data_IF_368188067524
#
_entry.id   IF_368188067524
#
_cell.length_a   1.000
_cell.length_b   1.000
_cell.length_c   1.000
_cell.angle_alpha   90.00
_cell.angle_beta   90.00
_cell.angle_gamma   90.00
#
_symmetry.space_group_name_H-M   'P 1'
#
loop_
_entity.id
_entity.type
_entity.pdbx_description
1 polymer ?
#
# COMPACT_ATOMS: atom_id res chain seq x y z
N UNK A 1 -3.11 -12.03 46.81
CA UNK A 1 -3.87 -10.51 46.63
C UNK A 1 -3.00 -9.63 45.43
N UNK A 2 -3.42 -9.36 44.23
CA UNK A 2 -2.93 -8.29 43.28
C UNK A 2 -3.84 -7.59 43.70
N UNK A 3 -4.00 -6.11 43.76
CA UNK A 3 -5.80 -5.64 43.86
C UNK A 3 -5.21 -4.73 42.86
N UNK A 4 -5.97 -4.91 41.72
CA UNK A 4 -6.92 -4.00 40.85
C UNK A 4 -7.41 -3.31 41.33
N UNK A 5 -7.07 -1.97 41.56
CA UNK A 5 -7.38 -0.56 41.80
C UNK A 5 -8.25 -0.42 40.09
N UNK A 6 -9.43 -0.87 40.14
CA UNK A 6 -9.88 -0.85 38.84
C UNK A 6 -10.43 0.97 38.22
N UNK A 7 -10.18 1.53 38.18
CA UNK A 7 -10.95 2.75 37.89
C UNK A 7 -12.43 2.49 36.90
N UNK A 8 -13.44 3.19 37.21
CA UNK A 8 -14.31 2.65 36.36
C UNK A 8 -14.48 2.59 34.98
N UNK A 9 -15.08 1.63 34.04
CA UNK A 9 -15.13 1.62 32.97
C UNK A 9 -15.27 2.75 32.13
N UNK A 10 -14.79 3.98 31.35
CA UNK A 10 -15.14 4.85 30.76
C UNK A 10 -16.01 4.13 29.12
N UNK A 11 -16.73 4.28 29.21
CA UNK A 11 -18.07 3.70 28.15
C UNK A 11 -18.02 2.45 28.20
N UNK A 12 -18.64 2.18 27.06
CA UNK A 12 -19.04 0.75 26.18
C UNK A 12 -17.82 0.18 25.48
N UNK A 13 -17.49 -0.73 25.83
CA UNK A 13 -16.08 -1.59 25.39
C UNK A 13 -16.10 -2.04 24.02
N UNK A 14 -16.01 -1.26 22.93
CA UNK A 14 -16.55 -1.61 21.54
C UNK A 14 -15.77 -2.64 20.98
N UNK A 15 -15.85 -3.55 20.50
CA UNK A 15 -14.96 -4.61 19.99
C UNK A 15 -15.76 -5.55 18.28
N UNK A 16 -14.75 -4.80 17.42
CA UNK A 16 -14.52 -5.38 16.33
C UNK A 16 -13.76 -6.72 15.94
N UNK A 17 -15.08 -7.34 15.25
CA UNK A 17 -13.92 -8.71 14.78
C UNK A 17 -14.00 -8.90 13.25
N UNK A 18 -13.02 -8.41 12.58
CA UNK A 18 -12.53 -8.88 11.04
C UNK A 18 -11.55 -10.31 11.14
N UNK A 19 -12.86 -11.06 10.07
CA UNK A 19 -12.29 -12.49 9.86
C UNK A 19 -11.56 -12.32 8.47
N UNK A 20 -10.23 -12.61 8.57
CA UNK A 20 -9.14 -12.37 7.99
C UNK A 20 -9.20 -13.49 7.11
N UNK A 21 -9.19 -13.49 5.50
CA UNK A 21 -9.14 -14.28 4.56
C UNK A 21 -7.66 -15.44 4.70
N UNK A 22 -7.69 -16.51 4.41
CA UNK A 22 -6.57 -17.29 4.23
C UNK A 22 -5.72 -16.91 2.84
N UNK A 23 -6.14 -17.02 2.08
CA UNK A 23 -5.13 -16.66 0.61
C UNK A 23 -5.48 -14.99 0.13
N UNK A 24 -4.08 -14.31 0.61
CA UNK A 24 -4.08 -13.47 -0.27
C UNK A 24 -4.50 -12.94 -1.59
N UNK A 25 -5.25 -12.04 -2.88
CA UNK A 25 -4.93 -11.65 -4.12
C UNK A 25 -4.38 -10.50 -3.84
N UNK A 26 -3.95 -9.68 -2.94
CA UNK A 26 -3.38 -8.19 -3.74
C UNK A 26 -2.16 -7.88 -2.43
N UNK A 27 -0.75 -7.85 -2.78
CA UNK A 27 -0.08 -7.07 -1.84
C UNK A 27 -0.10 -5.64 -1.76
N UNK A 28 -0.08 -4.87 -0.91
CA UNK A 28 0.10 -2.89 -1.16
C UNK A 28 0.98 -2.72 -0.29
N UNK A 29 1.86 -2.55 -0.95
CA UNK A 29 3.55 -2.19 -0.03
C UNK A 29 3.67 -0.51 -0.17
N UNK A 30 3.65 0.19 0.99
CA UNK A 30 4.26 1.47 0.26
C UNK A 30 5.16 1.42 1.10
N UNK A 31 6.33 2.68 0.24
CA UNK A 31 7.78 2.84 0.50
C UNK A 31 8.27 4.39 0.43
N UNK A 32 8.51 5.24 1.75
CA UNK A 32 9.40 6.04 1.44
C UNK A 32 10.59 6.55 0.99
N UNK A 33 10.73 7.03 0.43
CA UNK A 33 12.29 7.33 -0.83
C UNK A 33 12.46 8.49 -0.48
N UNK A 34 13.32 8.43 0.65
CA UNK A 34 14.20 9.90 0.26
C UNK A 34 15.47 9.82 0.57
N UNK A 35 16.35 11.26 0.62
CA UNK A 35 17.36 11.40 1.21
C UNK A 35 17.12 11.87 2.36
N UNK A 36 17.67 11.34 3.65
CA UNK A 36 17.51 11.75 4.93
C UNK A 36 18.15 13.31 5.55
N UNK A 37 17.85 13.94 5.94
CA UNK A 37 18.40 15.30 6.08
C UNK A 37 19.26 15.38 6.62
N UNK A 38 20.96 15.82 5.67
CA UNK A 38 22.15 15.80 6.77
C UNK A 38 22.63 14.34 6.31
N UNK A 39 22.19 13.97 5.58
CA UNK A 39 22.76 12.63 5.06
C UNK A 39 23.35 12.94 3.81
N UNK A 40 24.60 13.06 3.42
CA UNK A 40 25.11 13.00 1.95
C UNK A 40 25.24 11.67 1.43
N UNK A 41 25.10 10.35 2.15
CA UNK A 41 25.00 9.02 1.15
C UNK A 41 23.67 8.98 0.99
N UNK A 42 23.17 8.53 0.41
CA UNK A 42 21.60 7.49 0.56
C UNK A 42 21.83 5.97 0.21
N UNK A 43 22.01 5.28 1.52
CA UNK A 43 22.61 4.01 1.25
C UNK A 43 20.76 3.49 1.99
N UNK A 44 19.75 3.96 2.76
CA UNK A 44 19.17 3.40 3.79
C UNK A 44 17.56 3.27 2.31
N UNK A 45 17.74 4.30 1.53
CA UNK A 45 16.39 4.26 0.60
C UNK A 45 16.51 3.40 -0.69
N UNK A 46 17.54 3.12 -0.94
CA UNK A 46 17.74 2.00 -2.23
C UNK A 46 17.79 0.83 -2.11
N UNK A 47 18.12 0.31 -0.54
CA UNK A 47 17.67 -0.79 -0.35
C UNK A 47 16.37 -1.23 0.38
N UNK A 48 15.95 -0.41 0.70
CA UNK A 48 14.28 -0.73 0.93
C UNK A 48 13.61 -0.75 -0.41
N UNK A 49 13.88 0.23 -1.20
CA UNK A 49 13.52 -0.50 -2.60
C UNK A 49 13.99 -1.47 -3.26
N UNK A 50 15.04 -1.97 -3.13
CA UNK A 50 15.31 -3.26 -3.64
C UNK A 50 14.32 -4.30 -2.85
N UNK A 51 14.15 -4.21 -1.95
CA UNK A 51 13.81 -5.64 -0.76
C UNK A 51 12.50 -5.38 -1.39
N UNK A 52 11.61 -4.42 -1.57
CA UNK A 52 10.47 -4.05 -2.01
C UNK A 52 10.32 -4.78 -3.20
N UNK A 53 11.09 -4.37 -4.57
CA UNK A 53 11.17 -5.09 -5.78
C UNK A 53 11.45 -6.66 -5.68
N UNK A 54 11.94 -7.05 -4.74
CA UNK A 54 12.21 -7.96 -4.56
C UNK A 54 10.94 -9.40 -3.85
N UNK A 55 10.32 -8.26 -3.21
CA UNK A 55 9.18 -9.60 -2.55
C UNK A 55 8.07 -9.14 -3.45
N UNK A 56 7.74 -8.34 -4.47
CA UNK A 56 7.18 -8.46 -5.48
C UNK A 56 6.84 -9.35 -6.79
N UNK A 57 8.74 -9.16 -6.78
CA UNK A 57 8.88 -10.61 -8.03
C UNK A 57 8.31 -11.91 -7.03
N UNK A 58 8.76 -12.53 -5.96
CA UNK A 58 8.14 -13.61 -5.91
C UNK A 58 7.29 -13.85 -5.22
N UNK A 59 6.37 -12.96 -4.57
CA UNK A 59 5.28 -13.02 -4.29
C UNK A 59 3.81 -13.87 -4.96
N UNK A 60 3.95 -13.98 -6.21
CA UNK A 60 2.96 -13.94 -7.15
C UNK A 60 3.50 -15.50 -8.06
N UNK A 61 2.75 -16.33 -8.44
CA UNK A 61 2.93 -17.43 -9.28
C UNK A 61 2.75 -17.17 -10.61
N UNK A 62 1.97 -15.95 -10.67
CA UNK A 62 2.64 -15.38 -12.37
C UNK A 62 3.66 -14.44 -12.29
N UNK A 63 4.84 -15.12 -13.17
CA UNK A 63 6.45 -14.46 -13.32
C UNK A 63 6.71 -13.55 -14.17
N UNK A 64 7.41 -12.98 -14.43
CA UNK A 64 7.44 -11.70 -15.75
C UNK A 64 8.61 -12.47 -16.13
N UNK A 65 8.79 -12.58 -17.28
CA UNK A 65 9.91 -12.92 -18.49
C UNK A 65 9.74 -12.67 -19.07
N UNK A 66 10.93 -12.11 -19.43
CA UNK A 66 11.23 -11.54 -20.98
C UNK A 66 11.77 -12.08 -22.08
N UNK A 67 11.43 -11.98 -23.14
CA UNK A 67 11.46 -12.88 -24.08
C UNK A 67 12.91 -12.21 -25.25
N UNK A 68 13.07 -12.80 -26.16
CA UNK A 68 14.29 -12.54 -26.75
C UNK A 68 14.20 -10.97 -27.85
N UNK A 69 13.02 -10.74 -28.18
CA UNK A 69 12.37 -10.32 -29.10
C UNK A 69 12.41 -8.50 -27.97
N UNK A 70 12.19 -9.03 -26.37
CA UNK A 70 12.34 -7.68 -25.51
C UNK A 70 11.07 -7.88 -24.62
N UNK A 71 9.83 -8.52 -25.44
CA UNK A 71 8.36 -8.69 -24.98
C UNK A 71 8.54 -9.45 -23.64
N UNK A 72 7.38 -8.65 -22.66
CA UNK A 72 7.01 -9.76 -21.45
C UNK A 72 6.03 -9.82 -21.47
N UNK A 73 6.48 -11.49 -20.92
CA UNK A 73 5.40 -12.42 -20.51
C UNK A 73 5.14 -12.74 -19.14
N UNK A 74 3.91 -13.32 -19.36
CA UNK A 74 3.23 -13.73 -17.46
C UNK A 74 3.84 -15.55 -17.68
N UNK A 75 4.72 -16.01 -17.10
CA UNK A 75 4.71 -17.30 -16.75
C UNK A 75 4.10 -17.91 -16.04
N UNK A 76 2.77 -18.97 -15.74
CA UNK A 76 1.81 -19.41 -14.84
C UNK A 76 2.26 -20.83 -14.73
N UNK A 77 2.79 -21.78 -13.27
CA UNK A 77 2.63 -23.24 -13.19
C UNK A 77 1.55 -23.22 -13.36
N UNK A 78 1.38 -25.09 -13.91
CA UNK A 78 0.19 -25.73 -13.86
C UNK A 78 0.63 -26.63 -13.03
N UNK A 79 -0.66 -27.14 -12.69
CA UNK A 79 -0.78 -28.68 -11.88
C UNK A 79 0.48 -30.03 -12.29
N UNK A 80 0.72 -29.97 -13.57
CA UNK A 80 1.42 -30.75 -14.18
C UNK A 80 2.74 -30.94 -14.45
N UNK A 81 3.25 -29.87 -13.39
CA UNK A 81 4.48 -28.84 -13.57
C UNK A 81 5.25 -28.25 -14.68
N UNK A 82 4.80 -28.19 -15.47
CA UNK A 82 4.88 -27.58 -16.96
C UNK A 82 4.61 -25.58 -16.92
N UNK A 83 4.75 -24.94 -17.47
CA UNK A 83 4.34 -23.43 -17.47
C UNK A 83 4.13 -23.14 -18.93
N UNK A 84 2.69 -22.25 -18.32
CA UNK A 84 1.76 -21.62 -19.49
C UNK A 84 2.71 -20.36 -19.45
N UNK A 85 2.65 -19.56 -21.28
CA UNK A 85 3.35 -18.69 -21.26
C UNK A 85 2.35 -17.89 -22.36
N UNK A 86 2.17 -16.45 -21.89
CA UNK A 86 1.14 -15.40 -21.72
C UNK A 86 1.95 -13.69 -22.10
N UNK A 87 1.52 -13.06 -23.77
CA UNK A 87 1.73 -11.63 -22.84
C UNK A 87 1.64 -11.18 -21.41
N UNK A 88 2.29 -10.72 -20.82
CA UNK A 88 1.74 -10.32 -19.03
C UNK A 88 1.04 -9.48 -18.93
N UNK A 89 0.45 -8.47 -19.85
CA UNK A 89 -0.82 -7.75 -19.61
C UNK A 89 -2.22 -8.69 -19.86
N UNK A 90 -1.76 -9.32 -21.00
CA UNK A 90 -3.31 -10.09 -21.62
C UNK A 90 -3.59 -11.40 -20.37
N UNK A 91 -2.40 -11.96 -19.94
CA UNK A 91 -2.46 -12.70 -18.40
C UNK A 91 -3.14 -12.15 -17.10
N UNK A 92 -2.46 -10.98 -17.05
CA UNK A 92 -2.92 -10.48 -15.87
C UNK A 92 -4.61 -9.91 -16.07
N UNK A 93 -4.63 -9.70 -17.18
CA UNK A 93 -6.22 -9.14 -17.39
C UNK A 93 -7.09 -10.56 -17.07
N UNK A 94 -6.95 -11.59 -17.65
CA UNK A 94 -7.15 -12.51 -17.78
C UNK A 94 -7.80 -13.16 -16.87
N UNK A 95 -6.86 -13.46 -16.04
CA UNK A 95 -6.96 -13.73 -14.33
C UNK A 95 -7.87 -13.15 -13.46
N UNK A 96 -7.33 -11.72 -13.54
CA UNK A 96 -8.22 -10.78 -12.85
C UNK A 96 -9.71 -10.62 -13.23
N UNK A 97 -10.36 -11.06 -14.85
CA UNK A 97 -11.77 -10.54 -14.84
C UNK A 97 -12.42 -11.82 -15.78
N UNK A 98 -11.07 -12.98 -16.15
CA UNK A 98 -12.17 -14.37 -16.64
C UNK A 98 -11.74 -15.21 -16.28
N UNK A 99 -10.06 -15.73 -15.38
CA UNK A 99 -9.71 -16.61 -14.54
C UNK A 99 -11.30 -17.03 -13.72
N UNK A 100 -11.29 -18.52 -13.48
CA UNK A 100 -11.72 -19.11 -12.53
C UNK A 100 -11.43 -18.61 -11.06
N UNK A 101 -12.13 -19.33 -9.95
CA UNK A 101 -11.16 -19.07 -8.94
C UNK A 101 -10.08 -20.08 -8.50
N UNK A 102 -10.05 -21.21 -9.22
CA UNK A 102 -9.53 -22.40 -8.33
C UNK A 102 -7.56 -22.15 -9.76
N UNK A 103 -7.77 -20.97 -10.58
CA UNK A 103 -6.84 -20.73 -11.14
C UNK A 103 -5.94 -19.66 -10.75
N UNK A 104 -6.74 -19.21 -9.37
CA UNK A 104 -5.89 -17.82 -8.53
C UNK A 104 -5.12 -18.34 -7.72
N UNK A 105 -4.53 -20.04 -7.60
CA UNK A 105 -3.70 -20.32 -6.60
C UNK A 105 -2.40 -19.98 -6.60
N UNK A 106 -2.46 -19.18 -5.56
CA UNK A 106 -0.98 -18.52 -5.54
C UNK A 106 -0.86 -17.23 -6.15
N UNK A 107 -1.88 -16.51 -6.91
CA UNK A 107 -1.74 -15.14 -7.63
C UNK A 107 -1.90 -13.86 -6.74
N UNK A 108 -1.15 -13.38 -6.69
CA UNK A 108 -1.45 -12.22 -6.09
C UNK A 108 -0.92 -10.69 -6.73
N UNK A 109 -1.69 -10.00 -6.55
CA UNK A 109 -2.07 -8.51 -7.53
C UNK A 109 -0.83 -7.79 -6.68
N UNK A 110 0.12 -7.51 -6.97
CA UNK A 110 1.05 -6.48 -6.36
C UNK A 110 1.05 -5.05 -6.78
N UNK A 111 0.76 -4.20 -5.68
CA UNK A 111 0.86 -3.12 -5.70
C UNK A 111 2.23 -2.09 -4.98
N UNK A 112 2.62 -1.36 -4.96
CA UNK A 112 3.59 -0.53 -4.73
C UNK A 112 3.15 0.74 -4.76
N UNK A 113 3.46 1.52 -3.79
CA UNK A 113 3.25 3.18 -3.24
C UNK A 113 4.19 3.43 -3.21
N UNK A 114 4.48 4.50 -3.74
CA UNK A 114 6.28 5.29 -3.64
C UNK A 114 5.72 7.01 -3.36
N UNK A 115 6.29 7.48 -2.01
CA UNK A 115 6.70 9.19 -2.16
C UNK A 115 8.20 9.41 -2.24
N UNK A 116 8.28 10.38 -2.56
CA UNK A 116 9.65 10.97 -2.75
C UNK A 116 9.76 12.68 -1.88
N UNK A 117 10.22 12.54 -1.38
CA UNK A 117 10.71 13.74 -0.36
C UNK A 117 12.07 14.44 -1.03
N UNK A 118 12.35 14.19 -2.17
CA UNK A 118 13.86 14.68 -2.75
C UNK A 118 14.38 13.99 -3.88
N UNK A 119 14.07 14.52 -5.38
CA UNK A 119 14.13 14.10 -6.38
C UNK A 119 14.59 12.85 -7.02
N UNK A 120 13.56 12.41 -6.96
CA UNK A 120 13.43 10.85 -7.37
C UNK A 120 12.28 11.10 -8.31
N UNK A 121 11.81 11.93 -8.55
CA UNK A 121 10.30 12.21 -9.31
C UNK A 121 10.95 13.44 -11.31
N UNK A 122 11.74 12.71 -11.42
CA UNK A 122 10.87 13.29 -13.41
C UNK A 122 10.93 12.35 -13.88
N UNK A 123 9.42 12.18 -14.61
CA UNK A 123 8.27 11.48 -15.89
C UNK A 123 9.90 10.99 -16.33
N UNK A 124 10.62 12.38 -16.93
CA UNK A 124 11.50 12.43 -18.19
C UNK A 124 12.84 11.27 -17.97
N UNK A 125 13.56 10.84 -16.81
CA UNK A 125 14.58 10.40 -16.54
C UNK A 125 14.41 9.46 -15.17
N UNK A 126 13.63 9.13 -15.57
CA UNK A 126 14.04 7.86 -13.60
C UNK A 126 15.18 7.49 -14.09
N UNK A 127 15.12 7.80 -12.10
CA UNK A 127 16.71 6.96 -11.52
C UNK A 127 16.90 5.67 -11.85
N UNK A 128 17.48 4.92 -11.76
CA UNK A 128 17.78 2.77 -12.03
C UNK A 128 16.67 2.55 -10.84
N UNK A 129 16.20 2.82 -9.98
CA UNK A 129 15.95 2.44 -8.65
C UNK A 129 14.48 2.34 -8.90
N UNK A 130 13.51 3.48 -9.46
CA UNK A 130 12.43 3.55 -10.02
C UNK A 130 12.10 2.79 -11.18
N UNK A 131 12.81 2.60 -12.18
CA UNK A 131 12.85 1.53 -13.23
C UNK A 131 12.62 0.36 -12.77
N UNK A 132 13.42 -0.25 -11.81
CA UNK A 132 13.69 -1.76 -11.09
C UNK A 132 11.93 -2.04 -10.32
N UNK A 133 11.25 -1.03 -9.96
CA UNK A 133 10.27 -0.87 -8.89
C UNK A 133 9.26 -0.70 -10.19
N UNK A 134 9.27 -0.31 -11.20
CA UNK A 134 7.94 -0.27 -12.21
C UNK A 134 7.60 -1.73 -13.14
N UNK A 135 9.17 -2.11 -12.81
CA UNK A 135 9.33 -3.53 -13.49
C UNK A 135 8.58 -4.73 -12.36
N UNK A 136 9.20 -4.63 -11.32
CA UNK A 136 8.67 -5.54 -10.51
C UNK A 136 7.27 -5.61 -10.00
N UNK A 137 6.75 -4.28 -9.79
CA UNK A 137 5.58 -4.50 -9.15
C UNK A 137 4.17 -4.40 -10.37
N UNK A 138 3.37 -4.86 -10.11
CA UNK A 138 2.03 -5.03 -11.23
C UNK A 138 1.37 -3.94 -11.68
N UNK A 139 1.33 -2.84 -10.29
CA UNK A 139 1.00 -1.30 -10.25
C UNK A 139 2.15 -1.31 -9.32
N UNK A 140 2.60 0.11 -10.05
CA UNK A 140 3.37 1.20 -9.30
C UNK A 140 2.65 2.36 -8.92
N UNK A 141 2.14 3.03 -8.03
CA UNK A 141 1.77 4.19 -7.46
C UNK A 141 2.54 5.33 -7.25
N UNK A 142 2.46 6.45 -7.50
CA UNK A 142 3.24 7.51 -6.94
C UNK A 142 2.51 8.47 -5.92
N UNK A 143 2.45 8.58 -4.55
CA UNK A 143 1.45 9.70 -3.68
C UNK A 143 2.62 10.85 -3.72
N UNK A 144 1.72 11.91 -4.22
CA UNK A 144 2.23 13.52 -4.84
C UNK A 144 2.17 14.49 -3.26
N UNK A 145 3.53 14.86 -3.32
CA UNK A 145 3.90 15.95 -2.31
C UNK A 145 2.98 16.59 -1.91
N UNK A 146 2.36 17.64 -3.11
CA UNK A 146 0.67 18.38 -2.51
C UNK A 146 -0.17 17.48 -1.74
N UNK A 147 -0.14 16.48 -2.28
CA UNK A 147 -1.27 15.44 -1.19
C UNK A 147 -0.98 15.55 0.29
N UNK A 148 0.13 15.05 0.22
CA UNK A 148 0.92 14.93 1.62
C UNK A 148 0.72 16.36 2.72
N UNK A 149 1.04 17.14 1.65
CA UNK A 149 0.82 18.65 2.53
C UNK A 149 -0.83 18.68 2.62
N UNK A 150 -1.48 18.64 1.99
CA UNK A 150 -2.42 18.92 1.94
C UNK A 150 -3.79 17.88 3.32
N UNK A 151 -3.19 16.45 3.35
CA UNK A 151 -3.07 15.48 4.56
C UNK A 151 -3.01 16.33 5.87
N UNK A 152 -1.84 16.65 5.83
CA UNK A 152 -0.86 17.48 7.06
C UNK A 152 -1.51 18.77 7.51
N UNK A 153 -1.90 19.81 6.39
CA UNK A 153 -3.11 20.68 6.86
C UNK A 153 -4.39 20.64 7.30
N UNK A 154 -4.64 20.07 6.87
CA UNK A 154 -6.12 19.85 6.79
C UNK A 154 -6.60 18.84 8.32
N UNK A 155 -5.54 17.85 8.68
CA UNK A 155 -5.40 17.02 9.89
C UNK A 155 -4.48 17.79 11.03
N UNK A 156 -3.01 17.61 10.91
CA UNK A 156 -2.04 17.82 12.02
C UNK A 156 -2.10 19.21 12.28
N UNK A 157 -1.97 20.07 11.75
CA UNK A 157 -2.21 21.10 11.70
C UNK A 157 -3.46 22.38 11.14
N UNK A 158 -4.40 21.49 11.55
CA UNK A 158 -5.87 22.14 11.77
C UNK A 158 -6.18 22.88 12.77
N UNK A 159 -7.07 23.53 12.57
CA UNK A 159 -7.87 24.74 13.71
C UNK A 159 -8.90 23.98 13.64
N UNK A 160 -9.56 22.93 13.13
CA UNK A 160 -10.88 22.08 12.82
C UNK A 160 -10.34 21.06 14.51
N UNK A 161 -11.56 21.65 15.14
CA UNK A 161 -11.81 20.65 16.80
C UNK A 161 -11.67 19.07 16.54
N UNK A 162 -12.18 18.93 15.26
CA UNK A 162 -13.08 16.83 14.84
C UNK A 162 -11.62 16.80 14.45
N UNK A 163 -10.63 17.34 13.99
CA UNK A 163 -8.23 16.63 14.62
C UNK A 163 -7.78 17.18 15.15
N UNK A 164 -8.33 17.97 16.52
CA UNK A 164 -7.74 17.99 17.62
C UNK A 164 -6.68 16.38 17.68
N UNK A 165 -7.45 15.43 18.28
CA UNK A 165 -7.59 14.48 18.37
C UNK A 165 -5.98 13.54 17.57
N UNK A 166 -5.63 14.23 16.33
CA UNK A 166 -4.88 13.60 15.61
C UNK A 166 -4.10 14.79 15.78
N UNK A 167 -4.13 16.14 16.08
CA UNK A 167 -3.00 16.37 16.67
C UNK A 167 -1.89 16.63 17.62
N UNK A 168 -2.93 16.26 18.55
CA UNK A 168 -2.78 15.63 20.32
C UNK A 168 -1.64 14.39 19.73
N UNK A 169 -2.58 13.16 19.18
CA UNK A 169 -1.81 11.84 19.17
C UNK A 169 -0.17 12.17 18.12
N UNK A 170 -0.16 12.88 17.41
CA UNK A 170 0.84 13.11 16.43
C UNK A 170 2.56 13.82 17.82
N UNK A 171 1.80 14.79 18.22
CA UNK A 171 2.63 15.49 19.36
C UNK A 171 2.87 14.88 20.42
N UNK A 172 1.82 14.00 20.96
CA UNK A 172 2.84 12.97 21.85
C UNK A 172 3.55 12.14 21.29
N UNK A 173 3.75 11.81 20.47
CA UNK A 173 4.20 10.77 19.46
C UNK A 173 5.70 11.01 19.04
N UNK A 174 5.77 12.54 18.44
CA UNK A 174 7.35 12.88 18.08
C UNK A 174 7.81 13.95 18.60
N UNK A 175 7.19 15.41 18.99
CA UNK A 175 7.87 15.47 20.11
C UNK A 175 7.56 16.23 21.42
N UNK A 176 6.97 15.59 21.94
CA UNK A 176 7.18 15.95 23.78
C UNK A 176 6.92 14.17 24.44
N UNK A 177 7.14 13.45 23.80
CA UNK A 177 7.61 11.80 24.27
C UNK A 177 8.19 12.17 25.75
N UNK A 178 7.53 11.87 27.03
CA UNK A 178 7.80 11.47 28.44
C UNK A 178 8.93 10.03 28.51
N UNK A 179 9.50 9.67 29.01
CA UNK A 179 10.20 8.58 28.96
C UNK A 179 9.41 7.48 29.79
N UNK A 180 8.93 6.43 29.15
CA UNK A 180 8.20 5.62 29.02
C UNK A 180 6.72 5.75 28.35
N UNK A 181 6.22 6.82 26.97
CA UNK A 181 5.53 7.08 26.35
C UNK A 181 5.12 6.13 25.09
N UNK A 182 4.50 5.53 25.16
CA UNK A 182 4.78 4.87 24.02
C UNK A 182 4.03 5.28 22.57
N UNK A 183 4.95 4.97 20.95
CA UNK A 183 4.26 5.81 19.97
C UNK A 183 2.75 5.55 19.86
N UNK A 184 2.30 6.51 19.54
CA UNK A 184 0.20 6.23 19.32
C UNK A 184 0.21 7.16 18.34
N UNK A 185 0.89 7.10 17.24
CA UNK A 185 0.77 7.41 15.72
C UNK A 185 1.35 7.08 14.65
N UNK A 186 1.56 5.39 15.23
CA UNK A 186 2.18 4.71 13.74
C UNK A 186 1.46 3.70 13.14
N UNK A 187 1.68 2.99 12.38
CA UNK A 187 1.12 1.68 11.10
C UNK A 187 0.30 0.89 12.06
N UNK A 188 0.74 0.45 13.13
CA UNK A 188 0.71 -0.77 14.08
C UNK A 188 -0.32 0.11 15.16
N UNK A 189 0.29 0.64 15.99
CA UNK A 189 -0.73 1.37 17.11
C UNK A 189 -0.81 3.17 16.89
N UNK A 190 -2.03 3.32 16.69
CA UNK A 190 -3.10 4.70 17.02
C UNK A 190 -4.31 4.42 17.68
N UNK A 191 -3.91 5.74 18.32
CA UNK A 191 -4.93 6.27 19.33
C UNK A 191 -5.92 6.38 19.10
N UNK A 192 -7.29 6.15 19.38
CA UNK A 192 -8.51 5.54 19.01
C UNK A 192 -9.23 6.91 18.50
N UNK A 193 -8.97 7.68 19.02
CA UNK A 193 -10.32 9.21 18.98
C UNK A 193 -9.47 10.02 17.30
N UNK A 194 -8.01 9.43 17.43
CA UNK A 194 -7.24 10.33 16.16
C UNK A 194 -7.50 9.29 15.03
N UNK A 195 -7.80 7.81 15.26
CA UNK A 195 -7.84 7.09 14.16
C UNK A 195 -9.37 7.12 13.37
N UNK A 196 -10.55 7.43 14.70
CA UNK A 196 -11.89 7.46 14.09
C UNK A 196 -11.85 9.01 13.29
N UNK A 197 -10.79 9.91 13.87
CA UNK A 197 -11.13 11.56 13.18
C UNK A 197 -10.63 11.23 11.32
N UNK A 198 -9.42 10.48 11.48
CA UNK A 198 -8.55 10.10 10.04
C UNK A 198 -9.47 9.21 9.19
N UNK A 199 -10.39 8.03 9.94
CA UNK A 199 -11.28 6.88 9.32
C UNK A 199 -12.15 8.29 8.61
N UNK A 200 -12.92 9.44 8.98
CA UNK A 200 -13.85 10.44 9.07
C UNK A 200 -13.41 11.12 7.85
N UNK A 201 -12.05 11.57 7.91
CA UNK A 201 -11.46 12.31 6.76
C UNK A 201 -11.16 11.53 5.43
N UNK A 202 -11.00 10.32 5.91
CA UNK A 202 -10.68 9.62 4.44
C UNK A 202 -11.33 9.14 3.57
N UNK A 203 -12.62 8.95 4.72
CA UNK A 203 -14.28 8.46 4.06
C UNK A 203 -14.60 9.93 3.39
N UNK A 204 -14.49 10.99 4.10
CA UNK A 204 -15.27 12.38 3.07
C UNK A 204 -14.40 12.50 2.22
N UNK A 205 -13.23 12.19 1.83
CA UNK A 205 -12.04 12.96 0.78
C UNK A 205 -12.21 11.45 -0.29
N UNK A 206 -12.71 10.70 0.28
CA UNK A 206 -12.45 9.45 -1.16
C UNK A 206 -12.09 9.68 -2.50
N UNK A 207 -12.76 10.42 -3.35
CA UNK A 207 -12.65 11.25 -4.63
C UNK A 207 -11.84 11.63 -4.83
N UNK A 208 -11.51 12.95 -3.93
CA UNK A 208 -10.19 13.67 -3.94
C UNK A 208 -9.03 12.97 -4.04
N UNK A 209 -8.87 12.25 -3.10
CA UNK A 209 -7.52 11.23 -2.97
C UNK A 209 -7.30 10.36 -4.35
N UNK A 210 -8.28 9.37 -4.46
CA UNK A 210 -8.44 8.69 -6.04
C UNK A 210 -7.97 9.58 -6.93
N UNK A 211 -8.46 11.17 -7.13
CA UNK A 211 -8.44 11.32 -8.45
C UNK A 211 -6.99 12.77 -8.59
N UNK A 212 -6.37 13.15 -7.08
CA UNK A 212 -5.45 13.91 -7.06
C UNK A 212 -4.34 13.23 -6.40
N UNK A 213 -3.95 12.69 -5.40
CA UNK A 213 -3.16 12.15 -3.94
C UNK A 213 -2.27 10.95 -4.85
N UNK A 214 -2.60 10.20 -6.22
CA UNK A 214 -1.63 9.60 -6.93
C UNK A 214 -1.76 9.71 -7.94
N UNK A 215 -0.43 9.35 -8.61
CA UNK A 215 -0.13 9.40 -10.35
C UNK A 215 0.51 7.81 -10.33
N UNK A 216 -0.42 7.08 -11.93
CA UNK A 216 0.24 5.78 -11.78
C UNK A 216 1.44 5.70 -12.81
N UNK A 217 2.36 5.18 -12.19
CA UNK A 217 3.53 5.22 -12.96
C UNK A 217 3.42 4.19 -13.39
N UNK A 218 3.23 3.22 -13.57
CA UNK A 218 3.37 1.87 -14.17
C UNK A 218 1.70 0.63 -13.37
N UNK A 219 0.62 0.22 -14.51
CA UNK A 219 1.20 0.30 -15.97
C UNK A 219 1.43 2.11 -16.58
N UNK A 220 1.46 2.49 -17.46
CA UNK A 220 1.58 3.67 -17.83
C UNK A 220 0.60 4.06 -18.29
N UNK A 221 -0.58 3.52 -19.11
CA UNK A 221 -1.32 3.64 -19.68
C UNK A 221 -2.90 3.44 -19.12
N UNK A 222 -2.89 3.05 -17.72
CA UNK A 222 -3.81 2.95 -16.79
C UNK A 222 -4.51 3.71 -15.65
N UNK A 223 -5.49 3.75 -15.35
CA UNK A 223 -5.62 5.15 -14.19
C UNK A 223 -6.32 4.35 -12.91
N UNK A 224 -6.38 5.06 -11.43
CA UNK A 224 -6.80 4.14 -10.76
C UNK A 224 -7.88 3.93 -10.24
N UNK A 225 -8.93 4.45 -11.10
CA UNK A 225 -10.09 3.67 -11.11
C UNK A 225 -9.91 2.08 -11.62
N UNK A 226 -9.38 1.71 -12.28
CA UNK A 226 -8.69 0.59 -12.92
C UNK A 226 -8.68 -0.25 -11.70
N UNK A 227 -7.19 -0.25 -11.12
CA UNK A 227 -6.67 -0.58 -9.88
C UNK A 227 -7.61 -1.20 -8.94
N UNK A 228 -8.76 -0.27 -8.56
CA UNK A 228 -9.76 -0.51 -7.56
C UNK A 228 -10.93 -1.58 -8.57
N UNK A 229 -10.94 -1.35 -10.02
CA UNK A 229 -11.79 -2.47 -10.18
C UNK A 229 -11.15 -3.69 -10.01
N UNK A 230 -10.06 -4.28 -10.26
CA UNK A 230 -9.06 -5.25 -10.19
C UNK A 230 -9.57 -6.00 -8.76
N UNK A 231 -8.93 -5.14 -7.90
CA UNK A 231 -8.98 -5.14 -6.43
C UNK A 231 -10.58 -5.86 -6.04
N UNK A 232 -11.47 -5.32 -6.23
CA UNK A 232 -12.89 -5.30 -6.30
C UNK A 232 -13.59 -7.06 -6.76
N UNK A 233 -12.91 -7.12 -8.29
CA UNK A 233 -13.29 -8.19 -8.75
C UNK A 233 -12.03 -9.19 -8.63
N UNK A 234 -10.94 -9.67 -8.01
CA UNK A 234 -10.27 -10.29 -7.24
C UNK A 234 -10.62 -10.28 -5.79
N UNK A 235 -11.65 -9.97 -5.12
CA UNK A 235 -11.71 -9.77 -3.95
C UNK A 235 -13.45 -10.25 -4.23
N UNK A 236 -14.01 -10.34 -4.58
CA UNK A 236 -15.30 -10.67 -5.22
C UNK A 236 -14.87 -12.47 -5.44
N UNK A 237 -14.47 -12.76 -6.55
CA UNK A 237 -14.10 -14.35 -6.89
C UNK A 237 -13.88 -15.44 -5.91
N UNK A 238 -12.47 -14.71 -4.76
CA UNK A 238 -11.84 -15.33 -3.37
C UNK A 238 -13.39 -15.67 -2.42
N UNK A 239 -14.39 -14.48 -2.87
CA UNK A 239 -15.55 -14.49 -1.30
C UNK A 239 -16.04 -15.64 -2.02
N UNK A 240 -16.62 -16.10 -3.22
CA UNK A 240 -17.53 -17.21 -3.95
C UNK A 240 -17.03 -18.48 -3.43
N UNK A 241 -15.47 -18.47 -3.12
CA UNK A 241 -15.43 -20.02 -3.02
C UNK A 241 -15.68 -20.73 -1.40
N UNK A 242 -16.25 -20.68 -0.69
CA UNK A 242 -16.55 -20.45 0.86
C UNK A 242 -17.29 -21.02 1.42
N UNK A 243 -18.85 -20.77 0.55
CA UNK A 243 -19.87 -21.23 0.39
C UNK A 243 -20.38 -22.49 0.46
#
# INVERSE_FOLDING_TARGET
>A
MANFIGSEPRGPLQIELGLLKPTPYAIVECKRVSKEEGQKKGPTTIEKAKQGAYVANHVSRLQKVRAMDGRLYGALPRSNGSFEFRPFEEELSRLVYAAPPEELDGFVLTVGVVSNHGNWFTSDNPNKELRVLKQSYDWLLFLNDPAIVTFVRDTILSENSVFKSVAEAFQRSYTNRKKGDKNCFTKVLIDHEADAALEGYFSRNISTIETEWFSVLSPTDRELPELNRELHFLGQKLSRTQQ
#
